data_IF_375026123513
#
_entry.id   IF_375026123513
#
_cell.length_a   1.000
_cell.length_b   1.000
_cell.length_c   1.000
_cell.angle_alpha   90.00
_cell.angle_beta   90.00
_cell.angle_gamma   90.00
#
_symmetry.space_group_name_H-M   'P 1'
#
loop_
_entity.id
_entity.type
_entity.pdbx_description
1 polymer ?
#
# COMPACT_ATOMS: atom_id res chain seq x y z
N UNK A 1 20.96 -9.04 1.82
CA UNK A 1 19.49 -7.96 1.81
C UNK A 1 18.27 -8.72 2.04
N UNK A 2 17.88 -9.28 1.15
CA UNK A 2 16.69 -10.33 1.35
C UNK A 2 16.38 -10.98 2.18
N UNK A 3 17.28 -11.39 2.23
CA UNK A 3 17.60 -13.02 3.91
C UNK A 3 17.51 -11.82 5.11
N UNK A 4 18.34 -10.60 4.92
CA UNK A 4 18.10 -10.15 6.26
C UNK A 4 17.23 -9.16 6.31
N UNK A 5 15.87 -9.22 5.06
CA UNK A 5 14.51 -8.57 5.30
C UNK A 5 13.86 -9.59 5.67
N UNK A 6 13.86 -10.97 5.76
CA UNK A 6 12.66 -11.91 5.48
C UNK A 6 13.10 -12.19 7.35
N UNK A 7 14.44 -12.58 7.76
CA UNK A 7 14.90 -13.04 8.95
C UNK A 7 13.97 -11.46 10.28
N UNK A 8 14.49 -9.85 9.19
CA UNK A 8 13.41 -9.33 10.69
C UNK A 8 12.26 -8.97 10.30
N UNK A 9 11.61 -9.94 9.54
CA UNK A 9 9.55 -10.16 9.55
C UNK A 9 9.81 -8.67 8.50
N UNK A 10 10.14 -8.28 7.64
CA UNK A 10 9.69 -7.39 6.30
C UNK A 10 9.42 -8.03 5.55
N UNK A 11 8.19 -6.88 5.17
CA UNK A 11 7.71 -7.33 3.95
C UNK A 11 8.72 -6.58 2.72
N UNK A 12 8.77 -7.50 1.41
CA UNK A 12 9.82 -6.95 0.77
C UNK A 12 8.88 -7.33 -0.99
N UNK A 13 8.31 -6.29 -1.61
CA UNK A 13 8.10 -6.77 -3.01
C UNK A 13 8.62 -6.10 -3.74
N UNK A 14 8.99 -7.18 -4.88
CA UNK A 14 9.68 -6.80 -5.98
C UNK A 14 8.85 -5.62 -7.12
N UNK A 15 9.88 -4.78 -7.74
CA UNK A 15 9.40 -3.91 -8.79
C UNK A 15 8.20 -4.41 -9.83
N UNK A 16 8.60 -5.68 -9.92
CA UNK A 16 8.29 -6.63 -11.31
C UNK A 16 6.08 -7.07 -10.38
N UNK A 17 6.36 -8.05 -9.69
CA UNK A 17 5.56 -8.11 -9.13
C UNK A 17 4.40 -7.23 -8.16
N UNK A 18 4.90 -6.01 -8.14
CA UNK A 18 4.10 -4.33 -7.55
C UNK A 18 2.81 -4.02 -8.47
N UNK A 19 4.03 -4.34 -10.04
CA UNK A 19 3.71 -3.51 -11.44
C UNK A 19 2.74 -4.42 -11.69
N UNK A 20 2.71 -5.52 -11.63
CA UNK A 20 1.79 -6.49 -12.10
C UNK A 20 0.51 -6.74 -11.68
N UNK A 21 0.13 -6.32 -10.29
CA UNK A 21 -0.99 -5.95 -9.39
C UNK A 21 -0.76 -5.31 -7.91
N UNK A 22 -0.92 -3.90 -8.77
CA UNK A 22 -0.32 -2.18 -8.15
C UNK A 22 -1.13 -2.45 -6.97
N UNK A 23 -2.62 -2.64 -6.96
CA UNK A 23 -3.88 -3.11 -6.10
C UNK A 23 -3.05 -3.43 -4.54
N UNK A 24 -2.66 -4.63 -4.57
CA UNK A 24 -1.80 -5.34 -3.37
C UNK A 24 -0.99 -4.31 -2.43
N UNK A 25 -0.46 -3.43 -3.18
CA UNK A 25 0.58 -2.14 -2.31
C UNK A 25 -0.81 -1.43 -1.31
N UNK A 26 -2.50 -0.73 -2.16
CA UNK A 26 -2.96 -0.63 -0.92
C UNK A 26 -3.29 -0.45 0.04
N UNK A 27 -3.69 -1.76 0.77
CA UNK A 27 -3.41 -2.54 1.95
C UNK A 27 -2.28 -2.34 2.90
N UNK A 28 -1.06 -2.65 2.24
CA UNK A 28 0.07 -2.52 2.47
C UNK A 28 0.33 -0.99 3.05
N UNK A 29 0.05 0.10 2.38
CA UNK A 29 0.60 1.26 2.23
C UNK A 29 -1.11 1.82 3.54
N UNK A 30 -1.62 1.17 3.35
CA UNK A 30 -2.51 2.13 4.32
C UNK A 30 -2.32 1.23 6.14
N UNK A 31 -1.88 0.07 6.39
CA UNK A 31 -1.01 -0.01 6.99
C UNK A 31 -0.18 0.62 7.78
N UNK A 32 0.53 1.53 6.63
CA UNK A 32 2.02 2.40 7.52
C UNK A 32 1.70 3.81 7.91
N UNK A 33 2.28 4.04 8.63
CA UNK A 33 2.57 5.12 9.80
C UNK A 33 3.30 6.14 8.99
N UNK A 34 4.33 5.60 8.18
CA UNK A 34 4.77 6.56 7.74
C UNK A 34 5.06 5.91 6.25
N UNK A 35 5.53 6.65 5.39
CA UNK A 35 5.40 6.72 3.71
C UNK A 35 7.26 7.22 3.46
N UNK A 36 7.96 7.18 2.99
CA UNK A 36 9.27 7.28 2.29
C UNK A 36 9.75 6.71 0.75
N UNK A 37 9.45 7.68 0.31
CA UNK A 37 9.50 7.76 -1.15
C UNK A 37 11.27 8.04 -1.57
N UNK A 38 11.89 7.32 -2.60
CA UNK A 38 13.08 7.58 -2.78
C UNK A 38 12.49 7.55 -4.65
N UNK A 39 13.21 9.23 -4.99
CA UNK A 39 12.97 8.92 -6.69
C UNK A 39 13.42 7.81 -7.45
N UNK A 40 14.37 6.92 -6.83
CA UNK A 40 15.39 5.79 -7.62
C UNK A 40 15.09 5.12 -7.60
N UNK A 41 13.17 4.68 -7.33
CA UNK A 41 12.52 3.89 -7.62
C UNK A 41 11.40 4.34 -8.90
N UNK A 42 11.97 5.19 -9.50
CA UNK A 42 10.73 5.76 -10.87
C UNK A 42 11.95 5.16 -12.13
N UNK A 43 11.62 5.10 -12.95
CA UNK A 43 12.86 4.94 -14.09
C UNK A 43 12.95 6.17 -14.87
N UNK A 44 14.42 6.12 -15.42
CA UNK A 44 14.78 7.40 -15.33
C UNK A 44 14.19 8.31 -16.33
N UNK A 45 13.55 7.78 -17.53
CA UNK A 45 12.85 8.17 -18.53
C UNK A 45 11.62 9.38 -17.87
N UNK A 46 11.72 9.13 -16.76
CA UNK A 46 10.07 9.61 -15.87
C UNK A 46 10.56 10.63 -15.01
N UNK A 47 12.15 10.07 -14.68
CA UNK A 47 12.35 10.83 -13.17
C UNK A 47 14.09 10.93 -13.60
N UNK A 48 14.77 11.90 -14.82
CA UNK A 48 16.18 11.95 -15.33
C UNK A 48 16.76 12.30 -13.60
N UNK A 49 16.35 13.49 -12.83
CA UNK A 49 17.20 13.68 -11.71
C UNK A 49 17.67 13.05 -10.50
N UNK A 50 17.37 11.69 -10.59
CA UNK A 50 18.05 10.47 -9.88
C UNK A 50 19.10 10.00 -10.30
N UNK A 51 20.06 9.15 -9.44
CA UNK A 51 20.64 7.78 -10.05
C UNK A 51 19.94 6.88 -10.81
N UNK A 52 20.59 6.70 -12.35
CA UNK A 52 20.04 6.14 -13.66
C UNK A 52 19.51 4.67 -13.10
N UNK A 53 18.66 4.10 -13.45
CA UNK A 53 17.91 2.89 -13.87
C UNK A 53 16.61 3.19 -15.39
N UNK A 54 17.00 2.60 -16.12
CA UNK A 54 15.72 2.26 -17.03
C UNK A 54 14.71 1.44 -16.39
N UNK A 55 15.00 0.84 -15.28
CA UNK A 55 13.72 -0.22 -15.24
C UNK A 55 13.37 0.46 -13.64
N UNK A 56 12.04 0.87 -13.20
CA UNK A 56 11.84 1.24 -12.65
C UNK A 56 9.95 1.80 -12.33
N UNK A 57 9.58 2.12 -11.81
CA UNK A 57 7.68 2.43 -11.49
C UNK A 57 7.76 3.59 -12.41
N UNK A 58 6.96 3.88 -13.34
CA UNK A 58 6.55 5.20 -14.44
C UNK A 58 6.29 5.89 -13.41
N UNK A 59 5.75 7.21 -13.98
CA UNK A 59 5.02 8.13 -13.60
C UNK A 59 3.82 8.24 -12.94
N UNK A 60 2.57 7.44 -13.87
CA UNK A 60 1.51 7.19 -13.23
C UNK A 60 1.50 6.09 -12.49
N UNK A 61 2.25 4.54 -11.88
CA UNK A 61 2.62 3.68 -11.21
C UNK A 61 2.77 4.61 -9.78
N UNK A 62 4.04 5.99 -9.80
CA UNK A 62 4.51 6.45 -8.84
C UNK A 62 3.35 7.20 -8.04
N UNK A 63 2.39 7.96 -9.19
CA UNK A 63 0.89 8.48 -8.63
C UNK A 63 0.09 7.92 -8.16
N UNK A 64 -0.40 6.73 -8.48
CA UNK A 64 -1.28 5.58 -7.68
C UNK A 64 -0.38 4.99 -6.25
N UNK A 65 0.89 5.00 -6.24
CA UNK A 65 0.89 4.89 -4.81
C UNK A 65 0.96 5.99 -3.87
N UNK A 66 0.95 6.85 -4.20
CA UNK A 66 0.78 7.97 -3.17
C UNK A 66 -0.37 8.50 -3.18
N UNK A 67 -1.55 7.76 -4.06
CA UNK A 67 -2.53 8.40 -4.14
C UNK A 67 -2.91 7.38 -3.33
N UNK A 68 -2.79 6.04 -2.91
CA UNK A 68 -2.98 5.04 -1.58
C UNK A 68 -2.24 5.84 -0.51
N UNK A 69 -1.17 6.02 -0.57
CA UNK A 69 -0.80 6.95 0.65
C UNK A 69 -1.13 7.82 1.21
N UNK A 70 -1.71 8.64 0.17
CA UNK A 70 -3.51 10.07 0.54
C UNK A 70 -4.43 9.42 1.10
N UNK A 71 -5.14 8.37 0.75
CA UNK A 71 -6.32 7.50 0.78
C UNK A 71 -5.96 6.74 2.74
N UNK A 72 -4.66 6.68 3.10
CA UNK A 72 -4.40 6.12 4.45
C UNK A 72 -4.93 6.83 5.52
N UNK A 73 -5.89 6.25 6.36
CA UNK A 73 -6.35 7.38 7.58
C UNK A 73 -4.69 7.36 8.77
N UNK A 74 -3.94 6.06 8.77
CA UNK A 74 -2.92 5.60 9.14
C UNK A 74 -1.14 6.70 8.99
N UNK A 75 -1.42 6.93 7.96
CA UNK A 75 -0.34 7.68 7.48
C UNK A 75 -0.01 9.54 7.95
N UNK A 76 0.67 9.74 8.98
CA UNK A 76 1.35 10.75 9.30
C UNK A 76 2.11 11.78 8.64
N UNK A 77 3.22 10.94 8.20
CA UNK A 77 4.15 11.15 7.11
C UNK A 77 4.32 11.06 5.73
N UNK A 78 4.58 11.89 4.71
CA UNK A 78 5.17 11.15 3.89
C UNK A 78 6.13 11.73 3.09
N UNK A 79 7.61 11.35 3.03
CA UNK A 79 8.67 12.17 2.49
C UNK A 79 8.86 11.55 1.11
N UNK A 80 9.69 12.32 0.24
CA UNK A 80 10.47 12.57 -1.29
C UNK A 80 11.51 12.89 -1.04
N UNK A 81 12.04 11.98 -1.70
CA UNK A 81 13.61 12.13 -1.29
C UNK A 81 14.46 11.25 -2.45
N UNK A 82 15.82 11.77 -2.99
CA UNK A 82 16.66 11.55 -3.93
C UNK A 82 16.53 12.78 -5.17
N UNK A 83 15.74 13.30 -4.91
CA UNK A 83 16.04 14.59 -6.11
C UNK A 83 16.80 15.59 -6.05
N UNK A 84 17.95 15.27 -7.15
CA UNK A 84 18.68 16.65 -7.13
C UNK A 84 18.12 17.60 -8.58
N UNK A 85 17.82 18.34 -7.91
CA UNK A 85 17.91 20.07 -8.96
C UNK A 85 18.64 19.86 -9.62
N UNK A 86 20.33 19.59 -9.61
CA UNK A 86 21.60 19.93 -10.38
C UNK A 86 21.08 19.28 -11.73
N UNK A 87 20.56 17.95 -11.64
CA UNK A 87 20.44 17.00 -13.10
C UNK A 87 19.41 16.54 -13.75
N UNK A 88 17.79 17.47 -13.53
CA UNK A 88 16.83 17.64 -13.61
C UNK A 88 16.80 18.50 -14.91
N UNK A 89 16.88 18.07 -16.05
CA UNK A 89 16.31 18.37 -17.15
C UNK A 89 15.40 18.58 -17.37
N UNK A 90 14.76 19.88 -17.97
CA UNK A 90 13.11 20.34 -17.78
C UNK A 90 12.55 20.41 -16.99
N UNK A 91 12.69 20.20 -16.00
CA UNK A 91 12.15 20.23 -14.86
C UNK A 91 11.41 18.51 -14.26
N UNK A 92 11.55 17.58 -15.37
CA UNK A 92 10.77 16.99 -15.34
C UNK A 92 10.42 15.60 -14.46
N UNK A 93 11.12 15.54 -13.56
CA UNK A 93 11.72 14.92 -12.08
C UNK A 93 11.01 15.92 -10.90
N UNK A 94 10.82 17.69 -11.29
CA UNK A 94 10.01 17.98 -10.28
C UNK A 94 8.77 18.48 -10.61
N UNK A 95 8.07 17.86 -11.56
CA UNK A 95 6.92 18.07 -12.40
C UNK A 95 6.19 16.44 -12.04
N UNK A 96 6.79 15.63 -12.07
CA UNK A 96 6.52 14.47 -11.48
C UNK A 96 6.29 13.79 -9.96
N UNK A 97 7.55 14.97 -9.35
CA UNK A 97 6.74 14.69 -7.88
C UNK A 97 5.34 15.91 -7.31
N UNK A 98 5.69 16.88 -7.95
CA UNK A 98 4.29 17.74 -8.57
C UNK A 98 3.24 17.18 -8.31
N UNK A 99 2.98 16.26 -9.50
CA UNK A 99 1.81 15.32 -9.84
C UNK A 99 1.40 14.31 -8.54
N UNK A 100 2.75 13.49 -8.15
CA UNK A 100 2.67 12.36 -6.86
C UNK A 100 1.53 13.10 -5.95
N UNK A 101 1.94 14.54 -5.26
CA UNK A 101 1.50 15.27 -4.20
C UNK A 101 0.24 15.89 -4.51
N UNK A 102 -0.06 16.20 -5.84
CA UNK A 102 -1.12 16.40 -6.16
C UNK A 102 -2.39 15.05 -5.92
N UNK A 103 -1.82 13.84 -6.52
CA UNK A 103 -2.17 12.77 -6.01
C UNK A 103 -2.46 12.30 -4.31
N UNK A 104 -1.84 12.48 -3.52
CA UNK A 104 -1.64 12.45 -2.18
C UNK A 104 -2.94 13.19 -1.67
N UNK A 105 -2.90 14.47 -2.19
CA UNK A 105 -4.03 15.72 -2.19
C UNK A 105 -5.45 15.21 -2.51
N UNK A 106 -5.63 14.56 -3.81
CA UNK A 106 -6.85 13.54 -4.04
C UNK A 106 -7.14 12.42 -3.37
N UNK A 107 -6.08 11.39 -2.46
CA UNK A 107 -6.28 10.32 -2.03
C UNK A 107 -6.67 10.97 -0.69
N UNK A 108 -6.07 12.32 0.31
CA UNK A 108 -7.07 12.11 1.11
C UNK A 108 -8.02 12.94 1.11
N UNK A 109 -8.76 13.53 0.04
CA UNK A 109 -10.32 13.99 -0.15
C UNK A 109 -11.03 12.96 -0.53
N UNK A 110 -10.56 11.81 -1.25
CA UNK A 110 -10.98 10.12 -1.08
C UNK A 110 -11.61 9.84 0.56
N UNK A 111 -10.28 9.46 1.60
CA UNK A 111 -10.21 9.41 2.66
C UNK A 111 -11.48 9.60 3.51
N UNK A 112 -12.20 10.82 3.17
CA UNK A 112 -13.19 11.04 3.78
C UNK A 112 -14.83 10.59 3.30
N UNK A 113 -14.78 9.58 2.39
CA UNK A 113 -15.62 8.49 2.28
C UNK A 113 -15.79 7.13 2.96
N UNK A 114 -14.32 7.02 3.96
CA UNK A 114 -14.64 5.87 4.27
C UNK A 114 -15.43 6.05 5.47
N UNK A 115 -16.39 4.68 6.14
CA UNK A 115 -16.91 4.55 6.81
C UNK A 115 -16.16 3.71 8.06
N UNK A 116 -16.45 4.82 9.07
CA UNK A 116 -15.63 4.14 10.88
C UNK A 116 -16.01 2.07 10.52
N UNK A 117 -15.04 1.81 11.17
CA UNK A 117 -15.23 0.20 11.71
C UNK A 117 -16.34 -0.15 12.52
N UNK A 118 -16.45 0.85 13.07
CA UNK A 118 -17.91 0.49 14.45
C UNK A 118 -19.26 0.60 13.53
N UNK A 119 -19.25 1.43 12.54
CA UNK A 119 -20.28 1.54 12.08
C UNK A 119 -20.58 0.29 10.70
N UNK A 120 -20.86 -0.81 11.70
CA UNK A 120 -21.11 -2.10 10.81
C UNK A 120 -22.29 -2.44 9.65
N UNK A 121 -22.92 -1.48 10.00
CA UNK A 121 -24.13 -1.32 8.63
C UNK A 121 -23.30 -0.90 7.15
N UNK A 122 -22.36 -0.50 7.30
CA UNK A 122 -21.87 0.59 6.00
C UNK A 122 -20.81 -0.67 5.48
N UNK A 123 -20.75 -2.13 6.15
CA UNK A 123 -19.71 -2.81 5.22
C UNK A 123 -20.99 -4.26 5.30
N UNK A 124 -20.19 -4.89 4.36
CA UNK A 124 -20.37 -6.91 4.11
C UNK A 124 -19.62 -7.63 5.23
N UNK A 125 -20.28 -8.10 5.88
CA UNK A 125 -19.15 -9.08 6.93
C UNK A 125 -19.30 -10.72 6.38
N UNK A 126 -18.33 -10.88 6.47
CA UNK A 126 -17.84 -12.65 5.91
C UNK A 126 -16.93 -13.26 7.07
N UNK A 127 -17.43 -14.47 8.10
CA UNK A 127 -17.21 -15.27 8.43
C UNK A 127 -16.26 -15.99 7.83
N UNK A 128 -15.08 -16.56 8.12
CA UNK A 128 -14.71 -17.74 7.37
C UNK A 128 -13.48 -17.95 8.34
N UNK A 129 -13.01 -19.89 7.89
CA UNK A 129 -11.81 -20.31 8.90
C UNK A 129 -10.98 -20.59 8.02
N UNK A 130 -9.92 -20.22 8.27
CA UNK A 130 -8.70 -21.09 7.47
C UNK A 130 -7.63 -21.63 8.82
N UNK A 131 -7.39 -22.40 8.73
CA UNK A 131 -6.14 -23.68 9.19
C UNK A 131 -6.41 -23.64 10.92
N UNK A 132 -8.11 -23.87 10.97
CA UNK A 132 -8.88 -23.68 12.44
C UNK A 132 -8.83 -22.43 13.10
N UNK A 133 -8.40 -21.24 12.16
CA UNK A 133 -8.74 -20.23 12.75
C UNK A 133 -10.02 -19.48 12.53
N UNK A 134 -10.81 -19.36 13.27
CA UNK A 134 -12.25 -18.51 13.33
C UNK A 134 -11.65 -16.78 12.78
N UNK A 135 -11.89 -16.49 11.37
CA UNK A 135 -12.22 -14.88 11.17
C UNK A 135 -13.07 -13.92 10.57
N UNK A 136 -13.08 -12.88 10.56
CA UNK A 136 -14.15 -11.95 10.16
C UNK A 136 -13.54 -11.51 8.98
N UNK A 137 -13.87 -11.04 7.98
CA UNK A 137 -13.88 -10.24 6.52
C UNK A 137 -14.67 -9.44 6.30
N UNK A 138 -14.37 -7.70 6.43
CA UNK A 138 -15.24 -6.33 6.10
C UNK A 138 -14.72 -6.06 4.75
N UNK A 139 -15.87 -5.60 4.14
CA UNK A 139 -15.71 -5.19 2.92
C UNK A 139 -16.62 -4.27 3.00
N UNK A 140 -16.25 -2.87 2.85
CA UNK A 140 -16.48 -1.26 2.68
C UNK A 140 -17.35 -1.19 1.65
N UNK A 141 -18.86 -1.17 2.08
CA UNK A 141 -20.23 -0.99 0.18
C UNK A 141 -19.71 0.42 0.22
N UNK A 142 -19.04 1.74 0.91
CA UNK A 142 -18.77 3.00 0.24
C UNK A 142 -17.77 2.49 -0.87
N UNK A 143 -16.53 2.13 -0.38
CA UNK A 143 -15.31 2.08 -0.92
C UNK A 143 -15.25 1.18 -2.29
N UNK A 144 -15.15 -0.26 -1.15
CA UNK A 144 -15.09 -1.82 -1.81
C UNK A 144 -13.92 -2.23 -0.89
N UNK A 145 -12.94 -1.36 0.06
CA UNK A 145 -12.01 -1.98 0.65
C UNK A 145 -12.69 -2.81 1.75
N UNK A 146 -10.51 -3.36 1.85
CA UNK A 146 -11.12 -4.75 2.77
C UNK A 146 -10.01 -4.70 3.75
N UNK A 147 -10.65 -4.77 5.02
CA UNK A 147 -10.34 -6.23 6.28
C UNK A 147 -10.44 -7.16 6.63
N UNK A 148 -9.53 -7.22 7.28
CA UNK A 148 -9.58 -9.05 8.23
C UNK A 148 -8.94 -8.54 9.59
N UNK A 149 -9.66 -9.25 10.20
CA UNK A 149 -9.65 -9.49 12.10
C UNK A 149 -8.75 -10.78 12.09
N UNK A 150 -7.72 -10.11 13.20
CA UNK A 150 -6.72 -10.88 13.97
C UNK A 150 -7.13 -11.44 15.28
N UNK A 151 -6.75 -12.51 15.27
CA UNK A 151 -6.77 -13.19 17.02
C UNK A 151 -7.47 -11.94 18.20
N UNK A 152 -6.60 -11.04 17.86
CA UNK A 152 -6.92 -9.93 19.15
C UNK A 152 -7.89 -9.20 18.78
N UNK A 153 -8.85 -9.38 18.35
CA UNK A 153 -10.21 -8.61 17.57
C UNK A 153 -9.91 -7.36 16.93
N UNK A 154 -8.21 -7.13 16.56
CA UNK A 154 -8.24 -5.70 15.85
C UNK A 154 -8.52 -6.32 14.46
N UNK A 155 -8.48 -5.35 13.46
CA UNK A 155 -8.87 -5.28 12.38
C UNK A 155 -7.93 -4.66 11.78
N UNK A 156 -6.83 -5.00 10.71
CA UNK A 156 -6.11 -5.07 9.62
C UNK A 156 -6.43 -5.04 7.99
N UNK A 157 -6.08 -3.23 7.37
CA UNK A 157 -6.12 -3.72 5.89
C UNK A 157 -5.71 -5.05 5.50
N UNK A 158 -6.17 -5.47 4.22
CA UNK A 158 -6.40 -6.23 3.33
C UNK A 158 -6.65 -6.35 2.63
N UNK A 159 -6.80 -7.12 0.89
CA UNK A 159 -7.06 -7.43 0.28
C UNK A 159 -8.24 -8.32 -0.06
N UNK A 160 -8.90 -8.41 -1.35
CA UNK A 160 -9.83 -9.35 -1.54
C UNK A 160 -9.05 -10.62 -2.04
N UNK A 161 -7.72 -10.57 -2.25
CA UNK A 161 -6.99 -12.13 -2.86
C UNK A 161 -6.96 -12.33 -1.39
N UNK A 162 -6.43 -11.87 0.03
CA UNK A 162 -6.40 -12.48 1.00
C UNK A 162 -7.52 -13.10 1.16
N UNK A 163 -8.81 -12.57 1.23
CA UNK A 163 -10.21 -12.79 1.81
C UNK A 163 -10.32 -14.44 0.68
N UNK A 164 -10.16 -14.40 -0.61
CA UNK A 164 -9.61 -15.97 -1.94
C UNK A 164 -9.21 -16.98 -0.96
N UNK A 165 -7.70 -16.56 -1.05
CA UNK A 165 -7.13 -17.28 0.07
C UNK A 165 -7.51 -18.07 1.20
N UNK A 166 -7.72 -17.19 2.14
CA UNK A 166 -8.69 -17.97 3.46
C UNK A 166 -9.57 -18.44 2.74
N UNK A 167 -10.56 -18.16 2.07
CA UNK A 167 -11.68 -19.07 1.64
C UNK A 167 -11.69 -20.18 1.19
N UNK A 168 -10.15 -20.25 0.48
CA UNK A 168 -9.06 -21.66 0.08
C UNK A 168 -8.24 -22.44 1.16
N UNK A 169 -8.63 -22.01 2.36
CA UNK A 169 -8.11 -22.52 3.70
C UNK A 169 -6.70 -22.53 4.21
N UNK A 170 -6.45 -21.43 2.81
CA UNK A 170 -4.95 -20.83 3.11
C UNK A 170 -4.82 -19.75 4.07
N UNK A 171 -3.76 -19.73 4.84
CA UNK A 171 -3.42 -18.51 5.61
C UNK A 171 -2.80 -17.28 4.68
N UNK A 172 -4.09 -16.06 4.75
CA UNK A 172 -2.83 -15.27 3.94
C UNK A 172 -1.93 -14.49 4.80
N UNK A 173 -0.43 -14.52 3.96
CA UNK A 173 0.82 -13.35 4.30
C UNK A 173 0.56 -12.39 5.08
N UNK A 174 -0.30 -11.88 4.82
CA UNK A 174 -0.34 -10.56 5.62
C UNK A 174 -0.66 -10.54 6.69
N UNK A 175 -1.73 -12.14 6.88
CA UNK A 175 -2.52 -12.07 8.47
C UNK A 175 -0.77 -12.78 9.32
N UNK A 176 -0.01 -13.89 8.60
CA UNK A 176 1.13 -14.48 9.04
C UNK A 176 1.83 -13.18 9.94
N UNK A 177 2.08 -12.67 8.36
CA UNK A 177 2.98 -11.43 9.20
C UNK A 177 2.75 -10.60 10.25
N UNK A 178 1.49 -10.33 10.06
CA UNK A 178 0.66 -9.19 11.38
C UNK A 178 0.99 -10.17 12.81
N UNK A 179 0.54 -11.25 12.67
CA UNK A 179 1.08 -12.30 13.84
C UNK A 179 2.41 -12.22 14.35
N UNK A 180 3.12 -12.47 13.40
CA UNK A 180 4.77 -12.44 13.85
C UNK A 180 5.38 -10.88 14.29
N UNK A 181 4.53 -9.91 13.96
CA UNK A 181 5.33 -8.60 14.39
C UNK A 181 4.09 -8.14 15.93
N UNK A 182 3.24 -9.00 16.23
CA UNK A 182 2.64 -8.34 17.52
C UNK A 182 3.29 -9.19 18.97
#
# INVERSE_FOLDING_TARGET
MLETMDKLHFDCYRVGSVKENMEEMEPVIRNSHLLSFDMTAVAHAYAPATTASPNGFNGEEACVLMRYAGMSPNINSIGIYGYDVQHDKDELTAKQISHMLWYVLDGRSRARREAQLDERDSFNEYHTAFAEVETTFLQSKKTGRWWMQLPDKKFIACSYKDYLLASSNEIPERWLRAQERG
#
